data_IF_920008522643
#
_entry.id   IF_920008522643
#
_cell.length_a   1.000
_cell.length_b   1.000
_cell.length_c   1.000
_cell.angle_alpha   90.00
_cell.angle_beta   90.00
_cell.angle_gamma   90.00
#
_symmetry.space_group_name_H-M   'P 1'
#
loop_
_entity.id
_entity.type
_entity.pdbx_description
1 polymer ?
#
# COMPACT_ATOMS: atom_id res chain seq x y z
N UNK A 1 50.73 6.32 -6.24
CA UNK A 1 49.56 6.55 -5.40
C UNK A 1 48.43 6.47 -6.28
N UNK A 2 47.43 5.26 -5.93
CA UNK A 2 46.56 5.44 -6.76
C UNK A 2 44.88 5.91 -5.90
N UNK A 3 44.44 6.66 -7.03
CA UNK A 3 43.03 6.85 -6.16
C UNK A 3 42.03 5.71 -6.74
N UNK A 4 41.63 5.38 -5.50
CA UNK A 4 40.44 4.12 -4.90
C UNK A 4 38.86 5.67 -5.76
N UNK A 5 38.01 5.09 -6.71
CA UNK A 5 37.13 6.03 -6.81
C UNK A 5 35.74 4.89 -6.30
N UNK A 6 34.85 5.05 -5.70
CA UNK A 6 33.98 4.38 -4.82
C UNK A 6 32.86 4.88 -5.67
N UNK A 7 32.42 3.99 -6.31
CA UNK A 7 30.88 4.20 -7.08
C UNK A 7 29.89 3.45 -6.14
N UNK A 8 28.78 4.01 -5.52
CA UNK A 8 27.38 3.09 -4.83
C UNK A 8 26.13 3.78 -6.59
N UNK A 9 26.34 2.85 -7.01
CA UNK A 9 24.53 2.47 -7.78
C UNK A 9 23.69 1.68 -7.03
N UNK A 10 22.56 2.92 -6.46
CA UNK A 10 21.44 2.28 -5.69
C UNK A 10 20.53 2.04 -7.18
N UNK A 11 19.78 1.19 -7.93
CA UNK A 11 19.10 1.27 -8.73
C UNK A 11 17.43 0.32 -7.75
N UNK A 12 16.78 1.31 -6.80
CA UNK A 12 15.27 1.00 -6.79
C UNK A 12 14.70 1.54 -7.60
N UNK A 13 14.44 0.47 -8.91
CA UNK A 13 12.79 1.13 -9.70
C UNK A 13 11.74 0.58 -8.76
N UNK A 14 10.84 1.90 -8.29
CA UNK A 14 10.18 1.15 -7.66
C UNK A 14 8.70 1.69 -9.10
N UNK A 15 7.78 0.51 -8.34
CA UNK A 15 6.08 0.43 -9.44
C UNK A 15 5.19 0.94 -8.69
N UNK A 16 4.42 2.58 -9.52
CA UNK A 16 3.37 2.65 -9.30
C UNK A 16 2.62 2.39 -9.92
N UNK A 17 1.29 1.55 -9.52
CA UNK A 17 0.23 1.16 -9.93
C UNK A 17 -0.72 2.67 -10.02
N UNK A 18 -1.47 2.90 -11.01
CA UNK A 18 -2.05 4.28 -10.45
C UNK A 18 -3.79 3.46 -10.87
N UNK A 19 -4.60 3.91 -9.97
CA UNK A 19 -6.26 2.78 -10.12
C UNK A 19 -6.88 4.09 -10.46
N UNK A 20 -7.25 4.50 -11.35
CA UNK A 20 -8.79 5.68 -11.43
C UNK A 20 -10.31 5.18 -10.76
N UNK A 21 -10.34 3.77 -10.62
CA UNK A 21 -11.63 3.15 -10.42
C UNK A 21 -11.36 1.53 -9.90
N UNK A 22 -12.10 1.53 -8.85
CA UNK A 22 -11.80 0.25 -8.41
C UNK A 22 -13.10 -0.75 -7.83
N UNK A 23 -13.70 -1.61 -8.03
CA UNK A 23 -14.79 -2.44 -7.35
C UNK A 23 -15.22 -2.16 -6.16
N UNK A 24 -16.41 -1.54 -5.67
CA UNK A 24 -16.67 -1.71 -4.20
C UNK A 24 -16.19 -0.71 -3.71
N UNK A 25 -15.49 0.93 -4.15
CA UNK A 25 -15.28 1.63 -3.28
C UNK A 25 -15.03 2.94 -4.45
N UNK A 26 -16.10 4.01 -3.95
CA UNK A 26 -15.86 5.16 -4.37
C UNK A 26 -14.31 5.94 -4.06
N UNK A 27 -14.05 6.62 -4.36
CA UNK A 27 -12.96 7.94 -4.65
C UNK A 27 -13.24 8.93 -3.20
N UNK A 28 -14.88 9.23 -3.20
CA UNK A 28 -15.19 10.35 -2.58
C UNK A 28 -15.36 9.52 -0.94
N UNK A 29 -15.58 8.03 -0.83
CA UNK A 29 -15.69 7.37 0.27
C UNK A 29 -14.17 7.53 1.11
N UNK A 30 -13.36 6.63 -0.13
CA UNK A 30 -12.25 6.61 0.56
C UNK A 30 -11.24 7.94 0.98
N UNK A 31 -11.43 8.80 0.77
CA UNK A 31 -10.97 10.17 0.85
C UNK A 31 -12.11 10.75 2.20
N UNK A 32 -12.98 10.47 1.89
CA UNK A 32 -13.36 11.30 3.35
C UNK A 32 -12.89 10.37 4.80
N UNK A 33 -12.84 9.11 4.59
CA UNK A 33 -12.55 8.19 5.39
C UNK A 33 -10.70 7.66 5.87
N UNK A 34 -9.51 8.84 4.83
CA UNK A 34 -8.34 8.30 4.56
C UNK A 34 -7.86 8.47 5.88
N UNK A 35 -7.39 7.53 6.58
CA UNK A 35 -5.70 7.81 7.70
C UNK A 35 -4.76 8.58 7.04
N UNK A 36 -4.08 9.29 7.97
CA UNK A 36 -2.80 10.34 7.76
C UNK A 36 -1.74 9.63 8.54
N UNK A 37 -0.98 8.88 7.71
CA UNK A 37 0.43 8.04 7.99
C UNK A 37 1.72 9.27 7.59
N UNK A 38 2.54 9.00 8.82
CA UNK A 38 3.80 10.11 8.79
C UNK A 38 4.72 8.46 8.22
N UNK A 39 5.42 8.63 7.66
CA UNK A 39 7.03 7.59 6.59
C UNK A 39 8.03 8.17 6.30
N UNK A 40 9.15 8.55 6.90
CA UNK A 40 10.34 9.14 6.36
C UNK A 40 10.61 10.40 6.19
N UNK A 41 9.33 11.02 7.22
CA UNK A 41 9.08 12.46 7.48
C UNK A 41 8.70 12.97 6.47
N UNK A 42 7.81 12.17 5.62
CA UNK A 42 6.66 12.10 4.68
C UNK A 42 5.42 12.27 5.29
N UNK A 43 4.19 13.32 4.86
CA UNK A 43 3.13 12.73 5.13
C UNK A 43 2.39 11.73 3.91
N UNK A 44 1.83 10.72 4.43
CA UNK A 44 0.65 10.09 3.39
C UNK A 44 -0.48 9.71 3.56
N UNK A 45 -1.19 9.62 2.56
CA UNK A 45 -3.24 9.74 2.69
C UNK A 45 -3.23 8.23 2.40
N UNK A 46 -3.71 7.18 3.21
CA UNK A 46 -3.68 6.02 3.27
C UNK A 46 -5.08 5.62 3.50
N UNK A 47 -5.71 4.50 2.95
CA UNK A 47 -7.45 4.14 3.24
C UNK A 47 -6.92 3.34 4.17
N UNK A 48 -7.75 3.73 4.94
CA UNK A 48 -8.32 2.86 6.02
C UNK A 48 -8.91 1.70 6.19
N UNK A 49 -8.48 0.48 7.40
CA UNK A 49 -8.83 -0.52 7.67
C UNK A 49 -9.56 -1.32 6.77
N UNK A 50 -11.11 -0.62 7.54
CA UNK A 50 -12.29 -1.26 6.71
C UNK A 50 -12.64 -1.02 5.63
N UNK A 51 -12.21 0.15 4.54
CA UNK A 51 -12.54 0.17 2.86
C UNK A 51 -10.86 -0.53 2.13
N UNK A 52 -9.97 -1.23 3.27
CA UNK A 52 -8.83 -1.82 2.30
C UNK A 52 -9.62 -3.21 2.52
N UNK A 53 -10.30 -3.52 3.07
CA UNK A 53 -10.58 -5.10 3.60
C UNK A 53 -11.75 -5.05 2.53
N UNK A 54 -12.65 -4.00 2.28
CA UNK A 54 -13.77 -3.86 1.21
C UNK A 54 -13.27 -4.24 -0.39
N UNK A 55 -12.01 -3.60 -0.69
CA UNK A 55 -11.60 -3.12 -2.00
C UNK A 55 -10.97 -4.70 -1.72
N UNK A 56 -11.01 -5.84 -0.96
CA UNK A 56 -10.19 -6.87 -1.32
C UNK A 56 -11.45 -8.05 -1.30
N UNK A 57 -12.11 -7.59 -1.00
CA UNK A 57 -13.43 -8.49 -0.99
C UNK A 57 -13.84 -8.36 -2.61
N UNK A 58 -13.89 -6.82 -2.47
CA UNK A 58 -14.67 -6.84 -4.25
C UNK A 58 -13.84 -6.78 -5.28
N UNK A 59 -12.29 -7.37 -5.30
CA UNK A 59 -11.48 -7.50 -6.18
C UNK A 59 -11.27 -9.19 -6.51
N UNK A 60 -12.01 -10.15 -5.74
CA UNK A 60 -12.83 -11.46 -5.80
C UNK A 60 -11.00 -12.03 -6.39
N UNK A 61 -10.12 -11.47 -6.17
CA UNK A 61 -8.89 -12.76 -6.49
C UNK A 61 -8.34 -13.49 -4.81
N UNK A 62 -7.47 -14.50 -5.14
CA UNK A 62 -7.81 -15.81 -3.88
C UNK A 62 -6.46 -15.04 -2.84
N UNK A 63 -5.80 -14.17 -3.89
CA UNK A 63 -4.95 -13.55 -2.51
C UNK A 63 -5.31 -12.45 -1.77
N UNK A 64 -6.11 -11.55 -2.32
CA UNK A 64 -6.81 -10.36 -1.49
C UNK A 64 -7.78 -11.14 -0.55
N UNK A 65 -8.64 -11.88 -1.22
CA UNK A 65 -9.61 -12.57 0.18
C UNK A 65 -8.99 -13.27 1.64
N UNK A 66 -7.46 -13.53 1.06
CA UNK A 66 -6.61 -14.23 1.81
C UNK A 66 -6.80 -13.32 2.91
N UNK A 67 -6.19 -12.20 2.29
CA UNK A 67 -5.52 -10.74 3.33
C UNK A 67 -6.30 -10.33 3.72
N UNK A 68 -7.48 -9.80 3.18
CA UNK A 68 -8.77 -9.95 3.64
C UNK A 68 -9.08 -10.60 5.41
N UNK A 69 -9.13 -11.61 5.14
CA UNK A 69 -9.50 -12.27 6.29
C UNK A 69 -8.11 -12.20 7.26
N UNK A 70 -6.95 -12.17 6.90
CA UNK A 70 -5.95 -12.07 7.82
C UNK A 70 -6.42 -10.22 8.70
N UNK A 71 -6.48 -9.58 8.03
CA UNK A 71 -7.27 -7.83 8.09
C UNK A 71 -8.19 -8.46 9.11
N UNK A 72 -8.86 -8.70 9.40
CA UNK A 72 -10.43 -9.11 10.09
C UNK A 72 -9.95 -9.71 11.59
N UNK A 73 -9.17 -10.56 11.66
CA UNK A 73 -8.56 -10.83 12.65
C UNK A 73 -7.56 -9.63 13.33
N UNK A 74 -6.98 -8.93 12.75
CA UNK A 74 -6.02 -7.70 13.64
C UNK A 74 -4.76 -8.07 12.68
N UNK A 75 -4.54 -9.37 12.22
CA UNK A 75 -3.33 -9.53 11.76
C UNK A 75 -2.65 -8.32 10.89
N UNK A 76 -0.90 -8.48 11.15
CA UNK A 76 -0.63 -7.76 10.01
C UNK A 76 -0.07 -8.73 9.58
N UNK A 77 0.96 -8.91 8.17
CA UNK A 77 1.50 -9.38 6.97
C UNK A 77 2.72 -8.59 7.55
N UNK A 78 3.81 -9.08 8.34
CA UNK A 78 5.45 -8.69 8.59
C UNK A 78 5.77 -8.37 6.77
N UNK A 79 6.85 -7.22 7.31
CA UNK A 79 7.16 -6.68 6.08
C UNK A 79 7.71 -7.59 5.10
N UNK A 80 7.43 -7.92 3.89
CA UNK A 80 8.48 -8.93 2.78
C UNK A 80 9.42 -7.81 2.20
#
# INVERSE_FOLDING_TARGET
MSRLSIFHIRKTRVRIDVQTSTPGLSFADAWSGRVTMAYEGQEFYVVNRVHLIQLKRASGRDIDLQDAAILDTGGSKGPV
#
